data_IF_896237151460
#
_entry.id   IF_896237151460
#
_cell.length_a   1.000
_cell.length_b   1.000
_cell.length_c   1.000
_cell.angle_alpha   90.00
_cell.angle_beta   90.00
_cell.angle_gamma   90.00
#
_symmetry.space_group_name_H-M   'P 1'
#
loop_
_entity.id
_entity.type
_entity.pdbx_description
1 polymer ?
#
# COMPACT_ATOMS: atom_id res chain seq x y z
N UNK A 1 2.67 78.65 2.62
CA UNK A 1 3.77 77.59 1.92
C UNK A 1 4.30 76.73 3.40
N UNK A 2 3.34 75.97 3.79
CA UNK A 2 3.84 75.31 5.01
C UNK A 2 4.14 73.75 4.70
N UNK A 3 5.41 73.12 5.03
CA UNK A 3 6.22 71.93 4.33
C UNK A 3 5.75 70.52 5.22
N UNK A 4 4.89 69.71 3.74
CA UNK A 4 4.05 68.62 4.54
C UNK A 4 5.66 68.08 5.13
N UNK A 5 5.76 67.41 6.58
CA UNK A 5 6.57 66.60 6.94
C UNK A 5 5.87 65.06 7.03
N UNK A 6 6.74 64.52 5.87
CA UNK A 6 6.36 62.89 5.88
C UNK A 6 7.33 62.48 6.28
N UNK A 7 7.10 61.88 7.33
CA UNK A 7 7.59 60.60 8.20
C UNK A 7 6.19 59.75 8.85
N UNK A 8 5.53 58.57 8.10
CA UNK A 8 4.65 57.78 9.08
C UNK A 8 5.21 57.72 10.50
N UNK A 9 4.32 57.54 11.52
CA UNK A 9 4.85 57.45 12.93
C UNK A 9 5.44 55.85 13.09
N UNK A 10 6.55 55.82 14.02
CA UNK A 10 7.07 54.72 14.39
C UNK A 10 5.88 53.91 15.04
N UNK A 11 5.77 52.62 14.64
CA UNK A 11 4.60 51.50 15.08
C UNK A 11 5.40 50.90 15.95
N UNK A 12 5.65 51.02 17.16
CA UNK A 12 5.97 50.79 18.25
C UNK A 12 5.82 48.98 18.01
N UNK A 13 6.98 48.16 18.00
CA UNK A 13 6.47 46.74 17.51
C UNK A 13 6.15 46.36 18.59
N UNK A 14 4.44 45.86 18.74
CA UNK A 14 3.92 44.83 19.42
C UNK A 14 4.29 43.72 19.09
N UNK A 15 5.07 43.25 20.07
CA UNK A 15 5.71 41.72 19.95
C UNK A 15 4.57 40.87 20.12
N UNK A 16 3.70 40.51 18.96
CA UNK A 16 2.64 39.55 19.02
C UNK A 16 3.50 38.24 19.84
N UNK A 17 2.56 37.99 21.18
CA UNK A 17 2.50 36.68 22.22
C UNK A 17 2.67 35.70 21.41
N UNK A 18 4.19 35.43 21.56
CA UNK A 18 4.69 33.73 21.28
C UNK A 18 3.70 32.50 21.43
N UNK A 19 2.91 32.62 20.46
CA UNK A 19 1.77 31.46 20.59
C UNK A 19 3.27 30.71 20.91
N UNK A 20 2.23 29.46 21.91
CA UNK A 20 3.14 28.15 22.88
C UNK A 20 2.99 27.24 21.33
N UNK A 21 4.42 26.66 21.17
CA UNK A 21 4.51 25.53 20.18
C UNK A 21 3.80 24.82 20.32
N UNK A 22 2.61 24.35 19.08
CA UNK A 22 1.80 23.41 18.95
C UNK A 22 2.07 21.87 19.85
N UNK A 23 1.31 21.41 20.42
CA UNK A 23 1.33 19.93 21.10
C UNK A 23 2.21 19.07 20.34
N UNK A 24 3.49 18.59 20.61
CA UNK A 24 4.22 17.72 19.64
C UNK A 24 3.15 16.38 19.81
N UNK A 25 2.19 15.74 18.91
CA UNK A 25 1.70 14.21 19.27
C UNK A 25 3.27 13.45 19.01
N UNK A 26 2.60 12.90 20.12
CA UNK A 26 3.95 11.44 20.94
C UNK A 26 4.20 10.69 19.42
N UNK A 27 4.97 10.59 18.47
CA UNK A 27 5.54 9.43 17.42
C UNK A 27 5.26 8.43 17.78
N UNK A 28 3.82 7.93 17.81
CA UNK A 28 3.48 6.67 18.35
C UNK A 28 4.01 5.81 17.39
N UNK A 29 5.33 5.34 17.49
CA UNK A 29 6.13 3.81 16.43
C UNK A 29 5.31 3.00 16.92
N UNK A 30 4.52 2.48 16.04
CA UNK A 30 3.38 1.42 15.52
C UNK A 30 4.14 0.13 16.55
N UNK A 31 3.39 -0.18 17.80
CA UNK A 31 3.88 -1.33 18.13
C UNK A 31 3.20 -2.63 18.24
N UNK A 32 4.18 -3.36 17.82
CA UNK A 32 3.77 -4.80 17.17
C UNK A 32 3.33 -5.53 18.27
N UNK A 33 2.37 -6.32 18.49
CA UNK A 33 1.94 -7.32 19.27
C UNK A 33 3.19 -8.05 20.12
N UNK A 34 3.12 -9.09 20.87
CA UNK A 34 4.01 -9.73 21.41
C UNK A 34 4.74 -11.13 20.21
N UNK A 35 3.47 -11.24 19.69
CA UNK A 35 3.15 -12.72 18.79
C UNK A 35 4.02 -11.92 17.36
N UNK A 36 3.11 -10.68 17.08
CA UNK A 36 4.38 -10.16 15.89
C UNK A 36 5.16 -9.81 15.97
N UNK A 37 5.77 -9.38 17.31
CA UNK A 37 7.46 -8.96 17.46
C UNK A 37 7.82 -10.87 17.55
N UNK A 38 7.53 -11.58 18.30
CA UNK A 38 7.64 -12.80 18.15
C UNK A 38 8.50 -13.58 16.73
N UNK A 39 7.26 -13.42 15.81
CA UNK A 39 6.88 -13.72 14.61
C UNK A 39 8.23 -13.01 13.61
N UNK A 40 8.61 -11.59 13.49
CA UNK A 40 9.28 -10.73 12.68
C UNK A 40 10.56 -11.07 13.32
N UNK A 41 11.10 -11.53 15.01
CA UNK A 41 12.43 -11.62 15.16
C UNK A 41 12.67 -12.93 14.80
N UNK A 42 11.92 -13.84 14.55
CA UNK A 42 12.50 -15.11 13.47
C UNK A 42 13.05 -15.04 12.09
N UNK A 43 12.04 -13.81 11.58
CA UNK A 43 12.07 -13.61 10.01
C UNK A 43 13.10 -12.79 9.86
N UNK A 44 13.54 -12.04 10.84
CA UNK A 44 15.12 -11.01 11.18
C UNK A 44 16.51 -11.44 11.04
N UNK A 45 16.62 -12.38 10.39
CA UNK A 45 17.92 -13.39 10.43
C UNK A 45 18.94 -12.84 10.69
N UNK A 46 19.38 -11.38 9.86
CA UNK A 46 20.37 -11.16 9.73
C UNK A 46 20.30 -9.95 11.02
N UNK A 47 19.31 -9.56 11.58
CA UNK A 47 19.26 -8.89 13.06
C UNK A 47 19.38 -7.38 12.56
N UNK A 48 18.64 -6.79 11.39
CA UNK A 48 19.21 -5.69 10.64
C UNK A 48 17.52 -5.06 10.15
N UNK A 49 16.75 -5.37 11.21
CA UNK A 49 15.18 -4.98 11.62
C UNK A 49 14.64 -5.14 9.90
N UNK A 50 14.53 -6.05 9.16
CA UNK A 50 14.37 -6.47 7.88
C UNK A 50 14.01 -7.59 8.05
N UNK A 51 12.48 -8.12 7.95
CA UNK A 51 11.84 -9.60 7.97
C UNK A 51 11.58 -9.81 6.62
N UNK A 52 12.02 -11.03 6.61
CA UNK A 52 12.18 -12.14 5.01
C UNK A 52 10.90 -12.46 4.81
N UNK A 53 10.32 -11.85 4.00
CA UNK A 53 8.56 -11.92 3.42
C UNK A 53 8.12 -13.90 3.74
N UNK A 54 8.43 -14.39 3.14
CA UNK A 54 8.66 -15.75 3.50
C UNK A 54 8.55 -16.52 4.79
N UNK A 55 9.01 -16.31 5.62
CA UNK A 55 9.02 -16.48 7.34
C UNK A 55 8.03 -15.97 7.93
N UNK A 56 7.40 -14.68 7.42
CA UNK A 56 7.12 -13.39 7.95
C UNK A 56 5.47 -14.26 7.53
N UNK A 57 5.19 -14.98 6.40
CA UNK A 57 3.94 -15.60 5.96
C UNK A 57 3.47 -16.95 4.74
N UNK A 58 4.35 -17.65 5.97
CA UNK A 58 4.73 -19.31 5.40
C UNK A 58 3.45 -20.22 4.97
N UNK A 59 2.33 -19.66 5.52
CA UNK A 59 1.25 -20.31 4.46
C UNK A 59 0.79 -19.67 3.31
N UNK A 60 1.45 -18.85 2.82
CA UNK A 60 1.45 -18.16 1.14
C UNK A 60 2.05 -18.84 0.39
N UNK A 61 2.29 -19.04 -0.78
CA UNK A 61 2.82 -19.39 -1.58
C UNK A 61 3.63 -18.34 -2.17
N UNK A 62 4.79 -18.52 -2.75
CA UNK A 62 5.80 -17.75 -3.13
C UNK A 62 5.35 -16.56 -3.96
N UNK A 63 4.47 -17.43 -5.14
CA UNK A 63 4.19 -15.83 -5.95
C UNK A 63 3.42 -14.77 -5.20
N UNK A 64 2.42 -15.45 -4.60
CA UNK A 64 1.39 -14.61 -3.63
C UNK A 64 2.49 -14.04 -2.62
N UNK A 65 3.21 -14.54 -2.14
CA UNK A 65 4.36 -13.32 -1.07
C UNK A 65 5.10 -12.72 -1.90
N UNK A 66 5.56 -13.21 -3.30
CA UNK A 66 5.98 -11.92 -3.87
C UNK A 66 5.38 -10.76 -4.18
N UNK A 67 4.24 -10.98 -4.36
CA UNK A 67 3.46 -9.89 -4.95
C UNK A 67 2.99 -9.12 -3.58
N UNK A 68 2.80 -9.65 -3.00
CA UNK A 68 2.16 -8.82 -1.37
C UNK A 68 3.86 -7.98 -0.93
N UNK A 69 4.98 -8.76 -1.05
CA UNK A 69 5.84 -8.10 -0.49
C UNK A 69 6.22 -6.78 -1.39
N UNK A 70 6.53 -6.80 -2.89
CA UNK A 70 6.33 -5.63 -3.96
C UNK A 70 5.14 -4.73 -3.49
N UNK A 71 3.58 -4.95 -2.59
CA UNK A 71 3.12 -4.19 -2.07
C UNK A 71 3.48 -2.85 -1.77
N UNK A 72 4.05 -3.51 -0.84
CA UNK A 72 4.69 -2.85 0.61
C UNK A 72 6.21 -2.39 0.50
N UNK A 73 6.94 -2.97 -0.16
CA UNK A 73 8.34 -2.45 -0.08
C UNK A 73 8.90 -2.88 -1.70
N UNK A 74 9.79 -1.70 -2.02
CA UNK A 74 10.54 -1.78 -3.37
C UNK A 74 11.87 -2.64 -3.29
N UNK A 75 12.29 -3.45 -2.15
CA UNK A 75 13.22 -4.31 -1.99
C UNK A 75 12.66 -5.86 -1.79
N UNK A 76 13.17 -6.75 -1.49
CA UNK A 76 12.87 -8.23 -1.29
C UNK A 76 12.44 -8.29 0.17
N UNK A 77 11.91 -7.37 1.24
CA UNK A 77 12.41 -7.56 2.78
C UNK A 77 11.08 -6.34 3.19
N UNK A 78 10.45 -6.96 4.39
CA UNK A 78 9.52 -5.70 5.49
C UNK A 78 10.35 -5.01 6.49
N UNK A 79 10.27 -4.01 6.45
CA UNK A 79 10.18 -3.41 7.96
C UNK A 79 9.07 -3.59 8.88
N UNK A 80 9.20 -3.37 10.01
CA UNK A 80 8.20 -3.19 11.26
C UNK A 80 6.91 -3.20 10.32
N UNK A 81 7.04 -1.32 9.93
CA UNK A 81 5.88 -0.76 9.84
C UNK A 81 5.03 -1.69 8.16
N UNK A 82 6.02 -1.85 7.29
CA UNK A 82 5.44 -2.70 6.20
C UNK A 82 4.43 -4.01 6.09
N UNK A 83 5.73 -5.05 7.30
CA UNK A 83 4.95 -5.89 7.84
C UNK A 83 3.99 -5.97 8.16
N UNK A 84 3.15 -4.56 9.28
CA UNK A 84 1.75 -4.48 9.87
C UNK A 84 0.82 -4.09 8.71
N UNK A 85 1.23 -3.50 8.14
CA UNK A 85 0.29 -2.89 6.76
C UNK A 85 -0.01 -3.82 5.97
N UNK A 86 0.90 -4.95 5.82
CA UNK A 86 0.81 -6.08 4.45
C UNK A 86 -0.02 -7.09 5.87
N UNK A 87 -0.08 -7.11 7.27
CA UNK A 87 -0.94 -8.19 7.93
C UNK A 87 -2.59 -7.32 7.68
N UNK A 88 -2.46 -6.19 8.31
CA UNK A 88 -3.67 -5.86 8.24
C UNK A 88 -4.70 -5.76 6.65
N UNK A 89 -3.72 -5.72 6.18
CA UNK A 89 -3.93 -6.22 4.46
C UNK A 89 -4.88 -7.44 4.13
N UNK A 90 -3.64 -8.32 4.26
CA UNK A 90 -4.20 -9.67 4.23
C UNK A 90 -5.45 -10.09 5.09
N UNK A 91 -5.35 -9.26 6.37
CA UNK A 91 -6.76 -9.87 7.62
C UNK A 91 -8.11 -9.35 7.14
N UNK A 92 -7.68 -8.11 5.71
CA UNK A 92 -8.71 -7.67 4.95
C UNK A 92 -9.18 -8.79 3.98
N UNK A 93 -8.33 -9.04 2.81
CA UNK A 93 -8.43 -10.11 2.27
C UNK A 93 -9.15 -11.47 3.04
N UNK A 94 -8.76 -12.16 4.04
CA UNK A 94 -8.89 -13.07 4.76
C UNK A 94 -10.32 -12.81 4.94
N UNK A 95 -11.66 -11.72 5.67
CA UNK A 95 -12.63 -11.00 5.82
C UNK A 95 -13.34 -11.40 4.51
N UNK A 96 -12.69 -10.84 3.51
CA UNK A 96 -13.74 -10.95 2.15
C UNK A 96 -13.92 -12.19 1.47
N UNK A 97 -12.57 -12.95 1.94
CA UNK A 97 -12.22 -14.48 1.17
C UNK A 97 -13.90 -15.33 2.05
N UNK A 98 -13.45 -15.08 3.35
CA UNK A 98 -14.87 -15.90 4.71
C UNK A 98 -16.06 -15.88 4.30
N UNK A 99 -16.10 -14.42 4.23
CA UNK A 99 -17.62 -13.76 3.80
C UNK A 99 -18.32 -14.18 2.67
N UNK A 100 -17.61 -14.78 1.52
CA UNK A 100 -18.13 -15.15 -0.08
C UNK A 100 -18.61 -16.53 -0.12
N UNK A 101 -19.60 -16.92 -0.31
CA UNK A 101 -19.87 -18.32 -0.35
C UNK A 101 -19.37 -18.75 -1.84
N UNK A 102 -18.74 -20.10 -1.59
CA UNK A 102 -18.90 -21.35 -3.00
C UNK A 102 -19.32 -21.22 -3.66
N UNK A 103 -19.25 -21.69 -4.87
CA UNK A 103 -17.82 -20.98 -5.63
C UNK A 103 -17.27 -19.69 -6.06
N UNK A 104 -16.17 -19.35 -5.37
CA UNK A 104 -15.91 -17.99 -5.04
C UNK A 104 -16.05 -17.31 -6.65
N UNK A 105 -16.55 -15.86 -6.43
CA UNK A 105 -16.46 -15.29 -8.23
C UNK A 105 -16.20 -13.34 -8.28
N UNK A 106 -15.20 -13.88 -8.71
CA UNK A 106 -14.20 -12.78 -8.53
C UNK A 106 -14.40 -11.22 -8.46
N UNK A 107 -15.45 -11.23 -9.27
CA UNK A 107 -16.65 -9.91 -9.20
C UNK A 107 -17.26 -9.51 -8.05
N UNK A 108 -17.37 -10.81 -7.12
CA UNK A 108 -18.38 -10.28 -5.50
C UNK A 108 -17.11 -10.13 -4.57
N UNK A 109 -15.62 -10.41 -5.00
CA UNK A 109 -14.30 -10.62 -4.31
C UNK A 109 -14.44 -9.11 -4.28
N UNK A 110 -14.24 -8.59 -5.74
CA UNK A 110 -13.95 -7.03 -5.95
C UNK A 110 -14.86 -6.00 -5.50
N UNK A 111 -16.04 -5.98 -6.07
CA UNK A 111 -16.92 -5.51 -5.32
C UNK A 111 -16.82 -5.61 -4.01
N UNK A 112 -16.78 -5.98 -3.17
CA UNK A 112 -16.48 -6.28 -1.69
C UNK A 112 -15.44 -5.70 -1.31
N UNK A 113 -14.45 -5.34 -1.94
CA UNK A 113 -12.92 -4.65 -1.79
C UNK A 113 -13.14 -3.10 -2.09
N UNK A 114 -14.36 -2.78 -2.64
CA UNK A 114 -14.30 -1.24 -2.71
C UNK A 114 -13.65 -0.88 -4.36
N UNK A 115 -13.61 -2.18 -5.19
CA UNK A 115 -12.26 -1.47 -6.35
C UNK A 115 -13.25 -1.65 -7.22
N UNK A 116 -14.65 -0.56 -7.45
CA UNK A 116 -15.36 -0.06 -8.23
C UNK A 116 -15.52 -0.09 -9.75
N UNK A 117 -14.33 0.49 -10.00
CA UNK A 117 -13.50 0.78 -11.67
C UNK A 117 -13.44 -0.88 -12.21
N UNK A 118 -13.07 -1.84 -11.42
CA UNK A 118 -12.39 -3.00 -11.82
C UNK A 118 -13.60 -4.11 -12.62
N UNK A 119 -14.72 -3.92 -11.83
CA UNK A 119 -16.22 -5.25 -12.35
C UNK A 119 -16.67 -4.89 -13.35
N UNK A 120 -16.18 -3.92 -13.78
CA UNK A 120 -16.92 -2.98 -15.24
C UNK A 120 -16.05 -3.62 -16.60
N UNK A 121 -14.70 -4.20 -16.77
CA UNK A 121 -13.73 -4.38 -17.42
C UNK A 121 -13.40 -6.18 -17.04
N UNK A 122 -14.37 -6.93 -17.75
CA UNK A 122 -14.81 -8.45 -17.91
C UNK A 122 -13.61 -9.31 -17.72
N UNK A 123 -13.00 -9.34 -19.36
CA UNK A 123 -12.03 -9.13 -19.91
C UNK A 123 -10.74 -9.69 -18.80
N UNK A 124 -10.56 -7.87 -18.18
CA UNK A 124 -9.36 -8.35 -17.31
C UNK A 124 -9.40 -9.11 -15.80
N UNK A 125 -10.96 -9.20 -15.11
CA UNK A 125 -11.32 -10.52 -14.41
C UNK A 125 -10.68 -11.83 -14.94
N UNK A 126 -11.42 -11.89 -16.45
CA UNK A 126 -11.45 -13.49 -17.03
C UNK A 126 -9.61 -13.74 -16.69
N UNK A 127 -8.90 -13.07 -17.03
CA UNK A 127 -7.07 -12.92 -17.52
C UNK A 127 -6.54 -13.39 -16.22
N UNK A 128 -7.63 -11.90 -15.31
CA UNK A 128 -6.58 -13.02 -13.95
C UNK A 128 -7.51 -13.90 -13.06
N UNK A 129 -8.51 -14.20 -13.51
CA UNK A 129 -9.02 -15.44 -12.85
C UNK A 129 -8.52 -16.83 -13.41
N UNK A 130 -7.90 -16.86 -14.69
CA UNK A 130 -7.70 -17.88 -15.47
C UNK A 130 -5.71 -17.77 -14.80
N UNK A 131 -5.24 -16.86 -14.62
CA UNK A 131 -3.78 -16.79 -14.50
C UNK A 131 -3.55 -17.26 -12.59
N UNK A 132 -4.59 -16.85 -11.97
CA UNK A 132 -4.11 -17.23 -10.55
C UNK A 132 -5.04 -18.17 -9.84
N UNK A 133 -6.09 -18.61 -10.70
CA UNK A 133 -6.97 -20.18 -10.32
C UNK A 133 -6.05 -21.20 -10.32
N UNK A 134 -6.80 -22.25 -9.64
CA UNK A 134 -5.98 -23.71 -9.31
C UNK A 134 -7.48 -24.58 -9.17
N UNK A 135 -7.40 -25.87 -9.73
CA UNK A 135 -7.98 -27.19 -10.03
C UNK A 135 -9.66 -26.05 -10.18
N UNK A 136 -10.05 -25.10 -11.51
CA UNK A 136 -11.07 -24.85 -11.60
C UNK A 136 -11.48 -23.81 -10.31
N UNK A 137 -10.67 -23.43 -9.49
CA UNK A 137 -11.80 -22.67 -8.00
C UNK A 137 -10.22 -21.06 -7.82
N UNK A 138 -10.56 -20.37 -7.51
CA UNK A 138 -9.41 -19.13 -6.67
C UNK A 138 -9.58 -19.76 -4.96
N UNK A 139 -8.46 -20.11 -4.75
CA UNK A 139 -8.00 -20.59 -3.40
C UNK A 139 -7.58 -18.79 -2.72
N UNK A 140 -7.52 -19.08 -1.48
CA UNK A 140 -7.16 -17.86 -0.83
C UNK A 140 -6.08 -17.74 -1.29
N UNK A 141 -4.70 -18.44 -1.67
CA UNK A 141 -3.57 -17.49 -2.06
C UNK A 141 -4.01 -17.00 -3.69
N UNK A 142 -4.02 -17.56 -4.44
CA UNK A 142 -4.75 -16.72 -5.33
C UNK A 142 -6.03 -15.71 -5.40
N UNK A 143 -7.15 -15.23 -4.84
CA UNK A 143 -7.09 -13.94 -4.19
C UNK A 143 -6.62 -13.28 -3.72
N UNK A 144 -5.43 -13.89 -2.73
CA UNK A 144 -4.19 -12.55 -2.03
C UNK A 144 -3.31 -12.99 -3.46
N UNK A 145 -3.11 -13.24 -4.16
CA UNK A 145 -2.21 -12.65 -5.53
C UNK A 145 -3.12 -11.98 -6.14
N UNK A 146 -3.85 -12.26 -6.47
CA UNK A 146 -5.08 -11.19 -7.36
C UNK A 146 -4.77 -9.70 -6.42
N UNK A 147 -6.00 -9.16 -5.41
CA UNK A 147 -5.91 -8.13 -4.65
C UNK A 147 -4.02 -7.79 -4.42
N UNK A 148 -3.12 -8.73 -4.09
CA UNK A 148 -1.82 -7.71 -4.24
C UNK A 148 -1.47 -7.04 -6.02
N UNK A 149 -2.27 -8.11 -7.07
CA UNK A 149 -1.46 -7.44 -8.32
C UNK A 149 -2.26 -5.97 -8.29
N UNK A 150 -3.95 -6.06 -7.56
CA UNK A 150 -4.48 -4.87 -8.29
C UNK A 150 -3.89 -3.60 -7.36
N UNK A 151 -3.70 -3.90 -6.05
CA UNK A 151 -2.96 -3.20 -5.21
C UNK A 151 -1.60 -2.62 -5.52
N UNK A 152 -0.96 -2.96 -6.22
CA UNK A 152 0.83 -3.25 -6.81
C UNK A 152 -0.14 -2.33 -8.02
N UNK A 153 -0.60 -2.35 -9.30
CA UNK A 153 -1.37 -1.54 -10.07
C UNK A 153 -1.24 -0.47 -9.71
N UNK A 154 -2.33 -0.03 -8.58
CA UNK A 154 -2.70 1.29 -8.66
C UNK A 154 -0.97 2.35 -7.65
N UNK A 155 -0.37 1.99 -7.11
CA UNK A 155 0.64 1.88 -6.19
C UNK A 155 1.44 2.41 -7.82
N UNK A 156 1.45 1.92 -8.74
CA UNK A 156 2.86 2.10 -9.37
C UNK A 156 2.41 3.12 -10.37
N UNK A 157 0.78 2.89 -10.76
CA UNK A 157 -0.02 4.22 -11.50
C UNK A 157 0.09 5.75 -10.60
N UNK A 158 0.14 5.55 -9.09
CA UNK A 158 -0.32 6.61 -8.19
C UNK A 158 1.47 7.33 -8.57
N UNK A 159 2.77 6.74 -8.49
CA UNK A 159 4.17 6.99 -8.43
C UNK A 159 3.88 7.58 -9.84
N UNK A 160 3.58 7.26 -10.94
CA UNK A 160 4.29 7.65 -12.24
C UNK A 160 2.93 9.04 -12.38
N UNK A 161 2.10 8.82 -11.89
CA UNK A 161 0.40 9.79 -12.40
C UNK A 161 0.86 11.34 -10.81
N UNK A 162 1.92 11.70 -11.35
CA UNK A 162 2.17 13.00 -9.81
C UNK A 162 1.35 13.82 -10.05
N UNK A 163 0.60 14.20 -11.02
CA UNK A 163 -0.40 15.17 -11.19
C UNK A 163 -1.83 14.54 -11.02
N UNK A 164 -2.12 13.73 -11.21
CA UNK A 164 -3.45 12.72 -10.54
C UNK A 164 -4.76 13.16 -11.61
N UNK A 165 -3.55 13.07 -13.05
CA UNK A 165 -4.34 13.53 -13.99
C UNK A 165 -5.22 12.26 -14.80
N UNK A 166 -5.58 11.07 -13.79
CA UNK A 166 -5.87 9.91 -14.15
C UNK A 166 -5.13 8.80 -15.55
N UNK A 167 -4.51 9.80 -15.66
CA UNK A 167 -3.12 9.04 -17.09
C UNK A 167 -1.91 9.19 -17.07
N UNK A 168 -0.58 8.04 -17.43
CA UNK A 168 0.27 8.26 -17.71
C UNK A 168 1.05 8.61 -18.77
N UNK A 169 1.46 9.20 -18.92
CA UNK A 169 2.83 8.91 -20.12
C UNK A 169 3.74 8.51 -19.47
N UNK A 170 4.19 7.13 -20.16
CA UNK A 170 5.18 6.40 -20.16
C UNK A 170 6.23 6.27 -21.13
N UNK A 171 7.42 6.56 -21.14
CA UNK A 171 8.75 6.24 -22.30
C UNK A 171 8.60 4.52 -22.59
N UNK A 172 9.33 4.00 -23.44
CA UNK A 172 9.78 2.20 -23.25
C UNK A 172 10.41 2.13 -22.11
N UNK A 173 10.99 2.83 -21.98
CA UNK A 173 12.40 2.41 -20.62
C UNK A 173 11.38 2.08 -19.28
N UNK A 174 10.53 3.39 -19.34
CA UNK A 174 9.67 3.23 -18.29
C UNK A 174 8.39 2.03 -18.05
N UNK A 175 7.82 2.10 -19.47
CA UNK A 175 6.77 0.70 -18.98
C UNK A 175 7.51 -0.70 -19.33
N UNK A 176 8.77 -0.62 -19.66
CA UNK A 176 9.68 -1.85 -19.36
C UNK A 176 9.89 -2.42 -18.04
N UNK A 177 9.97 -1.23 -17.16
CA UNK A 177 10.14 -0.91 -16.04
C UNK A 177 9.18 -1.42 -14.89
N UNK A 178 8.02 -1.06 -15.83
CA UNK A 178 6.71 -1.58 -15.17
C UNK A 178 6.05 -2.87 -15.16
N UNK A 179 6.37 -2.91 -16.27
CA UNK A 179 6.12 -4.51 -16.93
C UNK A 179 6.99 -5.48 -15.51
N UNK A 180 8.37 -5.12 -15.56
CA UNK A 180 9.22 -5.73 -14.52
C UNK A 180 8.70 -5.98 -12.96
N UNK A 181 8.11 -4.57 -12.27
CA UNK A 181 7.50 -5.05 -11.84
C UNK A 181 6.35 -5.54 -11.22
N UNK A 182 5.59 -5.84 -11.92
CA UNK A 182 4.39 -6.70 -12.42
C UNK A 182 5.01 -8.03 -12.90
N UNK A 183 5.82 -8.39 -12.71
CA UNK A 183 6.23 -10.30 -12.57
C UNK A 183 6.84 -10.29 -11.03
#
# INVERSE_FOLDING_TARGET
MLPFNLYPPKIDQFSLPQLPPPPTFPKLSPRLTDEQQYKFSQADVLNLNKGQPHLLFPALTQQSITHLTRCFSDECYLTKFQFLDAEHFLSRIKKVYNNERQPFQLENLISSANLLGLNQNIQVLSSLYEKYERNDSLDFNGVTAIFCFLRLSQRLLEKFDKQNKGYVNLDLKELMNLCFWMI
#
